data_IF_241318634398
#
_entry.id   IF_241318634398
#
_cell.length_a   1.000
_cell.length_b   1.000
_cell.length_c   1.000
_cell.angle_alpha   90.00
_cell.angle_beta   90.00
_cell.angle_gamma   90.00
#
_symmetry.space_group_name_H-M   'P 1'
#
loop_
_entity.id
_entity.type
_entity.pdbx_description
1 polymer ?
#
# COMPACT_ATOMS: atom_id res chain seq x y z
N UNK A 1 -14.38 -10.78 -15.75
CA UNK A 1 -13.18 -11.19 -15.13
C UNK A 1 -13.14 -10.47 -13.70
N UNK A 2 -12.89 -8.98 -13.85
CA UNK A 2 -12.63 -8.19 -13.01
C UNK A 2 -13.96 -7.61 -11.80
N UNK A 3 -15.04 -7.77 -11.91
CA UNK A 3 -16.39 -7.65 -11.37
C UNK A 3 -16.35 -9.02 -10.90
N UNK A 4 -15.88 -9.76 -11.14
CA UNK A 4 -15.70 -11.47 -10.11
C UNK A 4 -15.09 -11.30 -9.11
N UNK A 5 -13.78 -10.99 -9.25
CA UNK A 5 -12.73 -10.60 -8.51
C UNK A 5 -13.21 -9.27 -7.41
N UNK A 6 -13.62 -8.27 -7.99
CA UNK A 6 -14.08 -7.09 -7.23
C UNK A 6 -15.11 -7.91 -6.26
N UNK A 7 -15.93 -8.53 -6.66
CA UNK A 7 -17.03 -9.13 -5.84
C UNK A 7 -16.18 -10.18 -4.70
N UNK A 8 -15.71 -10.69 -5.09
CA UNK A 8 -14.25 -11.83 -4.12
C UNK A 8 -14.01 -10.60 -2.94
N UNK A 9 -13.00 -9.96 -3.92
CA UNK A 9 -12.70 -8.86 -2.59
C UNK A 9 -13.77 -8.34 -1.56
N UNK A 10 -14.96 -7.70 -2.02
CA UNK A 10 -15.32 -7.22 -1.44
C UNK A 10 -16.27 -8.01 -0.16
N UNK A 11 -16.84 -9.34 -0.39
CA UNK A 11 -17.12 -10.29 0.44
C UNK A 11 -16.14 -11.38 0.90
N UNK A 12 -15.07 -11.12 1.39
CA UNK A 12 -13.88 -11.08 1.93
C UNK A 12 -13.93 -10.60 3.44
N UNK A 13 -14.02 -11.60 4.19
CA UNK A 13 -13.35 -11.36 6.05
C UNK A 13 -12.17 -10.86 5.88
N UNK A 14 -12.37 -9.44 7.21
CA UNK A 14 -11.35 -9.00 7.61
C UNK A 14 -9.85 -9.11 7.30
N UNK A 15 -9.87 -9.88 8.23
CA UNK A 15 -8.18 -11.07 7.85
C UNK A 15 -8.11 -11.49 7.57
N UNK A 16 -8.36 -12.24 6.34
CA UNK A 16 -8.18 -13.19 5.28
C UNK A 16 -8.11 -12.22 3.70
N UNK A 17 -9.13 -10.67 4.01
CA UNK A 17 -8.46 -9.45 2.79
C UNK A 17 -7.02 -9.07 3.17
N UNK A 18 -6.52 -8.84 4.63
CA UNK A 18 -5.67 -8.09 5.00
C UNK A 18 -4.35 -8.93 4.44
N UNK A 19 -4.86 -10.36 4.79
CA UNK A 19 -3.66 -11.37 4.31
C UNK A 19 -3.38 -11.29 2.82
N UNK A 20 -4.24 -11.46 2.15
CA UNK A 20 -4.34 -12.03 0.79
C UNK A 20 -3.57 -10.64 -0.40
N UNK A 21 -3.76 -9.25 0.36
CA UNK A 21 -3.42 -7.99 -0.19
C UNK A 21 -1.88 -8.15 0.47
N UNK A 22 -1.63 -8.41 1.54
CA UNK A 22 -0.25 -8.27 1.95
C UNK A 22 0.55 -9.75 1.37
N UNK A 23 0.02 -10.74 1.08
CA UNK A 23 0.50 -11.84 -0.08
C UNK A 23 0.88 -11.19 -0.99
N UNK A 24 -0.06 -10.37 -1.31
CA UNK A 24 0.11 -10.00 -3.50
C UNK A 24 1.44 -8.77 -2.97
N UNK A 25 1.40 -8.23 -2.64
CA UNK A 25 2.16 -7.01 -2.24
C UNK A 25 3.80 -7.49 -2.23
N UNK A 26 3.71 -9.05 -1.79
CA UNK A 26 4.99 -9.67 -1.61
C UNK A 26 5.53 -10.07 -2.93
N UNK A 27 4.51 -11.14 -3.33
CA UNK A 27 4.79 -11.87 -4.48
C UNK A 27 5.08 -11.04 -5.68
N UNK A 28 3.89 -9.76 -6.33
CA UNK A 28 4.68 -8.99 -7.13
C UNK A 28 5.76 -8.36 -7.18
N UNK A 29 6.39 -7.75 -6.09
CA UNK A 29 7.02 -7.20 -5.99
C UNK A 29 8.85 -7.94 -5.81
N UNK A 30 8.43 -9.08 -4.90
CA UNK A 30 10.18 -9.93 -4.44
C UNK A 30 10.54 -9.96 -5.95
N UNK A 31 9.78 -11.20 -6.94
CA UNK A 31 10.36 -10.98 -8.56
C UNK A 31 11.42 -9.63 -9.34
N UNK A 32 11.04 -8.79 -8.68
CA UNK A 32 11.30 -7.84 -9.60
C UNK A 32 12.62 -7.22 -9.62
N UNK A 33 13.48 -8.00 -8.46
CA UNK A 33 14.66 -8.04 -8.07
C UNK A 33 15.79 -9.29 -8.87
N UNK A 34 15.26 -10.04 -9.78
CA UNK A 34 15.62 -11.09 -10.69
C UNK A 34 16.04 -10.03 -11.95
N UNK A 35 15.04 -9.63 -12.25
CA UNK A 35 15.11 -8.85 -13.68
C UNK A 35 15.36 -7.20 -13.61
N UNK A 36 15.64 -6.34 -12.35
CA UNK A 36 15.96 -4.80 -12.67
C UNK A 36 17.18 -4.65 -11.67
N UNK A 37 17.96 -3.44 -11.76
CA UNK A 37 19.07 -3.36 -11.10
C UNK A 37 18.70 -3.38 -9.33
N UNK A 38 20.06 -3.70 -8.83
CA UNK A 38 19.60 -3.80 -7.36
C UNK A 38 18.66 -2.40 -6.68
N UNK A 39 18.20 -2.94 -5.66
CA UNK A 39 17.78 -1.94 -4.80
C UNK A 39 18.68 -0.95 -3.77
N UNK A 40 18.95 0.43 -4.09
CA UNK A 40 19.69 1.06 -3.17
C UNK A 40 19.02 1.02 -1.73
N UNK A 41 19.97 1.04 -0.89
CA UNK A 41 20.35 0.92 0.77
C UNK A 41 19.61 2.04 0.98
N UNK A 42 18.52 2.04 2.08
CA UNK A 42 17.36 3.07 2.55
C UNK A 42 18.22 3.26 3.59
N UNK A 43 18.57 4.76 3.97
CA UNK A 43 19.06 5.36 4.65
C UNK A 43 18.63 5.01 6.40
N UNK A 44 17.53 4.71 6.07
CA UNK A 44 16.10 4.21 7.42
C UNK A 44 17.21 3.07 8.28
N UNK A 45 18.22 2.36 7.04
CA UNK A 45 18.62 0.88 7.66
C UNK A 45 20.13 0.95 8.14
N UNK A 46 20.45 2.05 8.45
CA UNK A 46 22.00 2.65 8.82
C UNK A 46 21.91 3.47 10.08
N UNK A 47 20.49 2.42 10.89
CA UNK A 47 20.12 3.95 11.57
C UNK A 47 19.92 2.89 13.51
N UNK A 48 20.04 3.34 14.35
CA UNK A 48 19.88 2.57 15.72
C UNK A 48 18.64 1.18 15.23
N UNK A 49 18.35 -0.01 15.75
CA UNK A 49 17.02 -0.50 15.28
C UNK A 49 16.00 -0.33 15.86
N UNK A 50 15.76 0.29 17.21
CA UNK A 50 15.28 1.32 18.00
C UNK A 50 14.35 2.51 16.87
N UNK A 51 15.11 3.40 16.33
CA UNK A 51 14.78 4.35 15.05
C UNK A 51 14.35 3.55 13.89
N UNK A 52 14.57 2.65 13.25
CA UNK A 52 14.04 1.48 12.62
C UNK A 52 12.82 0.95 12.35
N UNK A 53 12.26 0.33 13.71
CA UNK A 53 11.22 0.20 13.90
C UNK A 53 10.42 1.21 14.78
N UNK A 54 10.78 2.18 15.01
CA UNK A 54 9.76 3.41 15.35
C UNK A 54 9.24 4.25 14.21
N UNK A 55 10.49 4.68 13.52
CA UNK A 55 10.26 5.56 12.20
C UNK A 55 9.75 4.57 10.96
N UNK A 56 10.26 3.67 10.45
CA UNK A 56 10.41 2.52 9.62
C UNK A 56 8.79 1.82 9.77
N UNK A 57 8.58 1.06 10.81
CA UNK A 57 7.30 0.16 10.91
C UNK A 57 6.21 1.00 11.57
N UNK A 58 6.78 2.00 12.13
CA UNK A 58 5.58 2.73 13.51
C UNK A 58 4.72 3.95 12.70
N UNK A 59 5.87 5.27 12.13
CA UNK A 59 5.60 6.40 12.06
C UNK A 59 4.97 6.50 10.49
N UNK A 60 5.94 6.03 9.80
CA UNK A 60 5.61 5.59 8.45
C UNK A 60 4.35 5.34 7.88
N UNK A 61 4.09 3.77 8.30
CA UNK A 61 2.60 3.61 7.92
C UNK A 61 1.46 4.41 8.04
N UNK A 62 1.65 5.02 9.16
CA UNK A 62 0.84 5.96 9.84
C UNK A 62 0.80 7.13 8.76
N UNK A 63 1.63 8.06 8.57
CA UNK A 63 1.93 9.28 7.91
C UNK A 63 1.55 8.81 6.53
N UNK A 64 2.01 7.54 5.86
CA UNK A 64 2.05 7.63 4.67
C UNK A 64 0.70 7.11 4.02
N UNK A 65 -0.05 6.20 4.88
CA UNK A 65 -1.40 5.96 4.73
C UNK A 65 -2.38 7.41 4.85
N UNK A 66 -1.97 8.34 5.68
CA UNK A 66 -2.75 9.46 5.58
C UNK A 66 -2.34 10.39 4.42
N UNK A 67 -1.20 10.46 3.94
CA UNK A 67 -0.60 11.28 2.87
C UNK A 67 -1.41 10.32 1.10
N UNK A 68 -0.72 9.19 1.44
CA UNK A 68 -1.04 8.50 -0.40
C UNK A 68 -2.37 7.71 -0.24
N UNK A 69 -2.68 7.13 0.79
CA UNK A 69 -4.40 6.85 0.59
C UNK A 69 -5.94 7.38 0.94
N UNK A 70 -5.71 8.72 1.98
CA UNK A 70 -6.37 9.47 1.81
C UNK A 70 -6.70 10.44 1.56
N UNK A 71 -5.10 11.35 2.05
CA UNK A 71 -5.60 12.49 1.23
C UNK A 71 -5.05 12.50 -0.54
N UNK A 72 -4.32 11.92 -0.84
CA UNK A 72 -4.33 12.12 -2.67
C UNK A 72 -5.70 11.13 -2.85
N UNK A 73 -6.44 10.42 -2.32
CA UNK A 73 -7.58 9.81 -3.41
C UNK A 73 -8.51 11.34 -2.42
N UNK A 74 -8.40 11.82 -1.66
CA UNK A 74 -9.61 12.94 -1.16
C UNK A 74 -9.42 14.10 -2.35
N UNK A 75 -8.71 14.30 -2.69
CA UNK A 75 -7.41 15.50 -4.02
C UNK A 75 -8.51 14.85 -5.09
N UNK A 76 -7.56 13.65 -5.51
CA UNK A 76 -7.95 13.52 -7.11
C UNK A 76 -9.82 12.74 -7.13
N UNK A 77 -10.72 12.79 -5.82
CA UNK A 77 -11.50 12.67 -6.30
C UNK A 77 -12.60 14.31 -6.52
N UNK A 78 -12.06 15.19 -6.27
CA UNK A 78 -12.30 16.74 -6.71
C UNK A 78 -12.03 16.26 -8.41
N UNK A 79 -11.43 16.11 -9.46
CA UNK A 79 -10.62 16.32 -10.29
C UNK A 79 -11.85 16.00 -11.16
N UNK A 80 -12.57 16.67 -12.18
CA UNK A 80 -13.45 16.02 -12.91
C UNK A 80 -13.59 15.08 -14.01
N UNK A 81 -12.32 14.91 -14.43
CA UNK A 81 -11.69 13.93 -15.51
C UNK A 81 -11.25 12.64 -14.52
N UNK A 82 -11.11 12.97 -13.31
CA UNK A 82 -10.32 11.57 -12.70
C UNK A 82 -11.95 11.13 -11.83
N UNK A 83 -12.34 11.77 -11.39
CA UNK A 83 -13.46 11.46 -10.70
C UNK A 83 -14.55 10.12 -9.93
N UNK A 84 -14.48 10.16 -11.40
CA UNK A 84 -15.57 8.90 -12.17
C UNK A 84 -15.16 7.94 -12.36
N UNK A 85 -13.85 7.65 -12.39
CA UNK A 85 -12.90 6.64 -12.50
C UNK A 85 -11.93 5.76 -11.50
N UNK A 86 -12.46 5.11 -10.53
CA UNK A 86 -11.80 5.15 -9.30
C UNK A 86 -10.39 4.10 -9.66
N UNK A 87 -10.63 3.31 -10.56
CA UNK A 87 -9.19 2.76 -11.65
C UNK A 87 -7.48 3.85 -11.71
N UNK A 88 -8.28 5.37 -12.06
CA UNK A 88 -7.35 6.23 -12.34
C UNK A 88 -6.76 6.68 -11.13
N UNK A 89 -7.88 7.00 -9.91
CA UNK A 89 -7.41 7.74 -8.29
C UNK A 89 -6.69 6.29 -7.93
N UNK A 90 -6.55 5.30 -8.13
CA UNK A 90 -6.03 3.98 -7.23
C UNK A 90 -4.60 3.99 -8.64
N UNK A 91 -4.54 3.96 -9.88
CA UNK A 91 -3.09 4.20 -10.19
C UNK A 91 -2.52 5.20 -10.10
N UNK A 92 -3.07 6.69 -9.99
CA UNK A 92 -2.11 7.99 -9.85
C UNK A 92 -1.67 7.94 -8.58
N UNK A 93 -2.42 7.69 -7.79
CA UNK A 93 -1.92 7.59 -6.12
C UNK A 93 -0.80 6.58 -6.10
N UNK A 94 -1.20 4.93 -7.08
CA UNK A 94 0.34 4.68 -6.69
C UNK A 94 1.39 5.09 -6.98
N UNK A 95 1.52 5.19 -8.10
CA UNK A 95 2.75 6.12 -9.10
C UNK A 95 3.17 6.83 -8.43
N UNK A 96 1.92 8.39 -7.47
CA UNK A 96 2.60 8.92 -6.73
C UNK A 96 3.24 8.41 -5.38
N UNK A 97 2.73 7.36 -4.77
CA UNK A 97 3.44 6.60 -3.58
C UNK A 97 4.65 5.87 -4.59
N UNK A 98 4.94 5.66 -5.11
CA UNK A 98 6.51 4.79 -5.94
C UNK A 98 7.27 6.08 -5.93
N UNK A 99 7.03 6.76 -7.16
CA UNK A 99 7.69 7.86 -7.07
C UNK A 99 8.32 8.85 -5.44
N UNK A 100 7.84 8.82 -4.50
CA UNK A 100 8.50 9.19 -3.36
C UNK A 100 9.16 8.24 -2.36
N UNK A 101 9.25 6.99 -3.57
CA UNK A 101 10.28 6.19 -2.61
C UNK A 101 11.63 5.88 -3.88
N UNK A 102 12.57 7.33 -3.52
CA UNK A 102 13.57 7.19 -4.48
C UNK A 102 14.35 6.78 -4.50
N UNK A 103 14.39 5.43 -3.84
CA UNK A 103 15.91 4.33 -3.63
C UNK A 103 16.30 3.67 -4.91
N UNK A 104 16.41 4.12 -5.95
CA UNK A 104 16.43 3.16 -7.18
C UNK A 104 15.29 3.03 -7.90
N UNK A 105 15.42 2.39 -9.13
CA UNK A 105 14.27 2.18 -10.46
C UNK A 105 13.50 1.00 -9.66
N UNK A 106 14.42 -0.23 -9.51
CA UNK A 106 13.84 -0.84 -9.33
C UNK A 106 12.60 -0.83 -8.12
N UNK A 107 13.18 0.06 -6.59
CA UNK A 107 12.39 0.29 -5.82
C UNK A 107 11.23 1.22 -6.19
N UNK A 108 11.10 2.11 -6.82
CA UNK A 108 10.13 3.28 -7.39
C UNK A 108 8.89 2.23 -8.23
N UNK A 109 9.36 0.96 -8.63
CA UNK A 109 8.61 0.35 -9.60
C UNK A 109 8.34 -0.81 -8.33
N UNK A 110 8.71 -1.32 -7.70
CA UNK A 110 8.36 -2.56 -6.32
C UNK A 110 7.17 -1.48 -5.38
N UNK A 111 7.47 -0.57 -5.76
CA UNK A 111 6.72 0.73 -4.26
C UNK A 111 5.21 0.57 -4.60
N UNK A 112 5.77 1.53 -6.42
CA UNK A 112 4.77 1.19 -6.90
C UNK A 112 3.37 0.09 -7.10
N UNK A 113 4.00 -0.90 -7.40
CA UNK A 113 3.14 -1.81 -7.17
C UNK A 113 2.06 -2.15 -5.95
N UNK A 114 3.02 -2.09 -4.97
CA UNK A 114 3.17 -1.91 -3.32
C UNK A 114 1.94 -1.13 -3.07
N UNK A 115 1.65 -0.40 -3.98
CA UNK A 115 0.99 0.83 -3.73
C UNK A 115 -0.26 0.82 -4.25
N UNK A 116 -0.74 0.33 -5.38
CA UNK A 116 -1.48 -0.61 -6.47
C UNK A 116 -2.72 -1.39 -5.14
N UNK A 117 -1.76 -1.91 -4.42
CA UNK A 117 -2.64 -3.12 -3.55
C UNK A 117 -3.04 -2.18 -1.84
N UNK A 118 -2.64 -1.53 -2.20
CA UNK A 118 -3.10 -0.53 -0.58
C UNK A 118 -3.78 0.33 -1.23
N UNK A 119 -3.63 1.29 -2.17
CA UNK A 119 -4.98 2.28 -2.58
C UNK A 119 -6.08 1.26 -3.51
N UNK A 120 -6.00 0.43 -3.64
CA UNK A 120 -7.08 -0.80 -4.21
C UNK A 120 -7.43 -1.39 -2.41
N UNK A 121 -6.82 -1.45 -1.40
CA UNK A 121 -7.34 -1.91 -0.29
C UNK A 121 -8.22 -0.62 0.25
N UNK A 122 -7.38 0.49 -0.25
CA UNK A 122 -8.36 1.77 0.70
C UNK A 122 -9.85 1.83 0.02
N UNK A 123 -10.00 1.74 -1.42
CA UNK A 123 -10.67 2.01 -2.18
C UNK A 123 -12.24 1.04 -1.80
N UNK A 124 -11.60 -0.55 -1.48
CA UNK A 124 -12.87 -1.38 -1.03
C UNK A 124 -13.06 -0.94 0.24
N UNK A 125 -12.17 -0.61 1.02
CA UNK A 125 -12.91 -0.50 2.26
C UNK A 125 -13.46 1.14 2.69
N UNK A 126 -13.51 1.33 1.63
CA UNK A 126 -13.71 3.01 1.75
C UNK A 126 -15.37 2.96 1.39
N UNK A 127 -15.51 2.05 0.10
CA UNK A 127 -16.53 2.00 -0.11
C UNK A 127 -17.56 0.70 0.62
N UNK A 128 -16.81 0.10 1.43
CA UNK A 128 -17.80 -0.68 2.29
C UNK A 128 -17.86 -0.05 3.56
N UNK A 129 -17.42 1.56 4.04
CA UNK A 129 -17.80 2.27 5.48
C UNK A 129 -19.18 3.39 4.68
N UNK A 130 -18.88 3.61 3.21
CA UNK A 130 -19.42 4.72 2.85
C UNK A 130 -20.80 3.70 2.41
N UNK A 131 -21.10 2.52 2.69
CA UNK A 131 -22.39 1.42 2.55
C UNK A 131 -22.63 0.98 3.90
N UNK A 132 -21.93 1.27 5.11
CA UNK A 132 -22.18 0.86 6.56
C UNK A 132 -22.05 -0.46 6.81
N UNK A 133 -21.35 -1.24 5.77
CA UNK A 133 -21.42 -2.24 6.23
C UNK A 133 -20.09 -2.89 6.74
N UNK A 134 -19.09 -2.48 7.16
CA UNK A 134 -18.12 -2.87 8.33
C UNK A 134 -17.74 -1.70 9.40
N UNK A 135 -17.07 -1.61 10.27
CA UNK A 135 -16.94 -0.92 11.50
C UNK A 135 -15.62 -0.04 11.43
N UNK A 136 -14.60 -1.07 10.81
CA UNK A 136 -13.06 -0.82 10.78
C UNK A 136 -12.95 0.38 9.72
N UNK A 137 -12.13 1.11 9.89
CA UNK A 137 -12.04 2.09 8.79
C UNK A 137 -10.93 1.72 7.85
N UNK A 138 -11.54 1.97 6.63
CA UNK A 138 -10.31 1.97 5.48
C UNK A 138 -9.04 2.53 5.61
N UNK A 139 -8.66 3.20 6.48
CA UNK A 139 -7.42 3.90 6.70
C UNK A 139 -6.85 2.54 7.83
N UNK A 140 -7.09 2.38 8.46
CA UNK A 140 -6.82 1.06 9.87
C UNK A 140 -6.35 -0.28 9.13
N UNK A 141 -7.62 -0.34 8.20
CA UNK A 141 -6.92 -1.57 7.45
C UNK A 141 -5.75 -1.80 6.85
N UNK A 142 -5.55 -0.48 5.98
CA UNK A 142 -4.45 -0.10 4.95
C UNK A 142 -3.13 -0.19 5.76
N UNK A 143 -3.40 0.30 6.96
CA UNK A 143 -2.29 0.65 8.25
C UNK A 143 -1.87 -0.40 8.56
N UNK A 144 -3.06 -1.57 9.31
CA UNK A 144 -2.87 -3.06 9.69
C UNK A 144 -2.00 -3.04 8.47
N UNK A 145 -1.81 -3.60 6.96
CA UNK A 145 -1.69 -4.17 5.99
C UNK A 145 0.10 -3.59 6.14
N UNK A 146 0.03 -2.66 5.93
CA UNK A 146 1.70 -1.87 5.82
C UNK A 146 2.58 -1.53 7.12
N UNK A 147 1.72 -1.90 8.25
CA UNK A 147 2.21 -2.48 9.51
C UNK A 147 3.27 -3.72 9.29
N UNK A 148 1.84 -4.36 8.96
CA UNK A 148 3.01 -6.29 8.48
C UNK A 148 3.60 -6.28 7.21
N UNK A 149 3.70 -5.59 6.28
CA UNK A 149 4.53 -5.56 5.14
C UNK A 149 6.12 -4.88 5.96
N UNK A 150 5.93 -3.90 6.58
CA UNK A 150 7.27 -3.19 6.91
C UNK A 150 7.84 -4.23 8.24
N UNK A 151 6.87 -4.61 8.80
CA UNK A 151 7.62 -5.85 9.97
C UNK A 151 8.27 -7.03 9.56
N UNK A 152 7.63 -7.73 7.78
CA UNK A 152 7.91 -8.51 7.69
C UNK A 152 9.13 -8.35 7.08
N UNK A 153 9.20 -7.09 5.76
CA UNK A 153 10.70 -6.54 5.09
C UNK A 153 11.71 -6.21 6.07
N UNK A 154 11.43 -5.38 7.48
CA UNK A 154 12.60 -5.52 8.17
C UNK A 154 12.93 -6.53 9.52
N UNK A 155 12.21 -7.89 9.20
CA UNK A 155 12.84 -9.56 9.61
C UNK A 155 13.36 -10.02 8.57
N UNK A 156 13.16 -9.75 7.58
CA UNK A 156 13.62 -10.25 6.33
C UNK A 156 14.95 -9.75 6.26
N UNK A 157 15.31 -8.29 6.20
CA UNK A 157 16.76 -7.53 6.73
C UNK A 157 17.25 -7.84 7.49
N UNK A 158 17.23 -8.62 8.22
CA UNK A 158 18.07 -8.80 9.78
C UNK A 158 18.08 -10.38 10.04
N UNK A 159 17.85 -11.12 9.09
CA UNK A 159 18.21 -12.49 8.97
C UNK A 159 19.28 -13.06 8.13
#
# INVERSE_FOLDING_TARGET
>A
MLAKINKFMFDLPVVWFILLILLGSFLFAMPLDLFLPEIEKNPIMEQPIIIEILAGIVAAPIFETIVFQVFLFWILSFIPFIRDYNYLVILIASIIFGLNHSFGITYIVATTIIGLFYNYAYWVYHKKNEKNQVTISAFWVVCCIHFLHNSIAFIGSHL
#
